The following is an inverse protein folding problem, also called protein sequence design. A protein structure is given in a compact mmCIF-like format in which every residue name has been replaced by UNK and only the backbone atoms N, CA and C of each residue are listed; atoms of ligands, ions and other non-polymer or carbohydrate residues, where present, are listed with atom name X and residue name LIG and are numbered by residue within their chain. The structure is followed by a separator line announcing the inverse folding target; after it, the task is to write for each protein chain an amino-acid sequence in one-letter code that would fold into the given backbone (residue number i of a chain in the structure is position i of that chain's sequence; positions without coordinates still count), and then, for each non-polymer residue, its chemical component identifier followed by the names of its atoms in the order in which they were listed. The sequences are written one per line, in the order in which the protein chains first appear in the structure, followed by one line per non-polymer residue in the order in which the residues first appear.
data_IF_963107269675
#
_entry.id   IF_963107269675
#
_cell.length_a   1.000
_cell.length_b   1.000
_cell.length_c   1.000
_cell.angle_alpha   90.00
_cell.angle_beta   90.00
_cell.angle_gamma   90.00
#
_symmetry.space_group_name_H-M   'P 1'
#
loop_
_entity.id
_entity.type
_entity.pdbx_description
1 polymer ?
#
# COMPACT_ATOMS: atom_id res chain seq x y z
N UNK A 1 3.44 11.58 7.23
CA UNK A 1 2.88 10.17 7.64
C UNK A 1 3.22 9.47 6.97
N UNK A 2 3.37 7.79 7.82
CA UNK A 2 3.96 7.00 7.21
C UNK A 2 2.97 5.47 8.41
N UNK A 3 2.73 4.49 7.52
CA UNK A 3 2.24 3.40 7.52
C UNK A 3 3.33 2.87 7.95
N UNK A 4 3.26 1.68 9.10
CA UNK A 4 4.65 0.47 9.52
C UNK A 4 3.73 -0.87 9.56
N UNK A 5 4.79 -1.77 9.33
CA UNK A 5 4.21 -2.60 9.53
C UNK A 5 4.95 -3.57 10.02
N UNK A 6 3.92 -4.14 11.11
CA UNK A 6 5.12 -4.60 12.63
C UNK A 6 4.43 -5.76 12.66
N UNK A 7 5.86 -6.50 13.72
CA UNK A 7 5.54 -8.13 13.52
C UNK A 7 4.21 -8.66 14.11
N UNK A 8 3.39 -8.01 14.92
CA UNK A 8 1.52 -8.12 15.57
C UNK A 8 1.04 -8.19 14.39
N UNK A 9 1.03 -7.80 13.05
CA UNK A 9 0.54 -8.00 12.29
C UNK A 9 1.16 -9.28 11.03
N UNK A 10 1.83 -9.69 11.31
CA UNK A 10 1.67 -10.91 10.41
C UNK A 10 1.10 -11.86 11.14
N UNK A 11 0.70 -13.20 10.37
CA UNK A 11 -0.64 -13.82 10.51
C UNK A 11 -0.12 -15.43 10.75
N UNK A 12 1.22 -15.82 10.33
CA UNK A 12 2.13 -16.45 10.01
C UNK A 12 1.71 -17.56 8.39
N UNK A 13 0.94 -17.10 7.71
CA UNK A 13 0.81 -17.33 6.26
C UNK A 13 1.73 -16.11 5.53
N UNK A 14 2.74 -17.19 5.12
CA UNK A 14 3.81 -16.25 4.14
C UNK A 14 3.10 -15.38 3.00
N UNK A 15 2.14 -16.00 2.24
CA UNK A 15 0.92 -15.31 1.24
C UNK A 15 0.85 -13.97 1.88
N UNK A 16 -0.45 -14.31 2.72
CA UNK A 16 -0.96 -13.24 3.71
C UNK A 16 -0.43 -11.99 4.28
N UNK A 17 0.67 -12.57 4.49
CA UNK A 17 2.26 -11.76 5.23
C UNK A 17 2.65 -10.67 3.94
N UNK A 18 3.09 -11.21 3.13
CA UNK A 18 3.90 -10.94 1.60
C UNK A 18 2.78 -10.21 0.99
N UNK A 19 1.24 -10.25 1.25
CA UNK A 19 0.75 -8.81 0.39
C UNK A 19 0.60 -8.04 0.89
N UNK A 20 0.37 -8.22 2.58
CA UNK A 20 0.17 -7.30 3.97
C UNK A 20 1.55 -6.11 3.66
N UNK A 21 2.60 -6.91 3.24
CA UNK A 21 3.87 -5.92 3.53
C UNK A 21 3.84 -5.07 2.28
N UNK A 22 3.10 -5.89 1.03
CA UNK A 22 3.44 -4.94 -0.69
C UNK A 22 2.28 -3.87 -0.39
N UNK A 23 0.92 -4.13 0.70
CA UNK A 23 0.30 -3.25 0.73
C UNK A 23 0.58 -1.84 1.30
N UNK A 24 1.41 -2.26 2.63
CA UNK A 24 1.88 -0.84 3.16
C UNK A 24 2.71 -0.55 2.28
N UNK A 25 3.72 -0.48 1.74
CA UNK A 25 5.15 -0.37 1.08
C UNK A 25 4.15 0.75 -0.10
N UNK A 26 3.23 0.15 -0.76
CA UNK A 26 2.43 1.15 -1.81
C UNK A 26 1.33 2.20 -1.09
N UNK A 27 0.92 1.76 -0.19
CA UNK A 27 0.35 3.06 1.18
C UNK A 27 1.39 3.94 1.25
N UNK A 28 2.39 3.62 1.71
CA UNK A 28 3.52 4.55 2.20
C UNK A 28 4.20 5.77 0.66
N UNK A 29 4.25 4.93 -0.19
CA UNK A 29 4.33 5.64 -1.33
C UNK A 29 3.34 6.95 -1.69
N UNK A 30 1.89 6.32 -1.50
CA UNK A 30 1.12 7.51 -1.75
C UNK A 30 1.01 8.67 -0.69
N UNK A 31 1.22 8.12 0.44
CA UNK A 31 1.95 9.18 1.69
C UNK A 31 3.27 10.42 1.39
N UNK A 32 4.16 9.55 0.95
CA UNK A 32 5.45 9.97 0.28
C UNK A 32 4.65 10.46 -1.02
N UNK A 33 3.69 10.46 -1.95
CA UNK A 33 3.24 11.39 -2.56
C UNK A 33 3.01 13.09 -2.44
N UNK A 34 1.91 12.10 -1.29
CA UNK A 34 1.07 13.68 -0.87
C UNK A 34 2.25 14.76 -0.21
N UNK A 35 2.98 14.24 0.71
CA UNK A 35 3.71 15.12 1.94
C UNK A 35 4.93 16.00 0.63
N UNK A 36 5.46 15.14 -0.42
CA UNK A 36 6.68 15.90 -1.48
C UNK A 36 5.75 17.16 -2.23
N UNK A 37 4.24 16.99 -2.33
CA UNK A 37 3.07 17.81 -2.95
C UNK A 37 3.27 17.70 -4.36
N UNK A 38 3.36 16.53 -4.81
CA UNK A 38 3.19 15.85 -6.05
C UNK A 38 1.73 16.31 -6.73
N UNK A 39 1.21 16.57 -8.26
CA UNK A 39 0.06 17.31 -9.02
C UNK A 39 -1.04 16.23 -8.14
N UNK A 40 -1.94 16.61 -8.48
CA UNK A 40 -3.69 15.91 -7.96
C UNK A 40 -3.24 14.66 -8.75
N UNK A 41 -2.85 14.79 -10.21
CA UNK A 41 -2.84 13.83 -11.24
C UNK A 41 -2.09 12.37 -10.85
N UNK A 42 -0.96 13.24 -10.13
CA UNK A 42 0.09 12.30 -9.53
C UNK A 42 -0.19 11.24 -8.29
N UNK A 43 -0.96 12.12 -7.81
CA UNK A 43 -1.10 11.24 -6.50
C UNK A 43 -3.03 10.70 -6.72
N UNK A 44 -3.37 10.88 -7.82
CA UNK A 44 -4.61 9.77 -8.17
C UNK A 44 -4.07 8.52 -8.85
N UNK A 45 -2.95 8.59 -9.80
CA UNK A 45 -2.10 7.51 -10.33
C UNK A 45 -2.12 6.72 -9.17
N UNK A 46 -0.99 6.76 -8.30
CA UNK A 46 -0.57 6.22 -6.94
C UNK A 46 -1.76 5.17 -6.66
N UNK A 47 -2.58 6.02 -5.98
CA UNK A 47 -4.28 6.09 -5.50
C UNK A 47 -4.67 4.66 -5.98
N UNK A 48 -4.77 5.01 -7.68
CA UNK A 48 -5.23 3.99 -8.54
C UNK A 48 -4.39 2.38 -8.62
N UNK A 49 -3.29 2.69 -8.61
CA UNK A 49 -2.16 1.44 -7.78
C UNK A 49 -2.53 0.93 -7.29
N UNK A 50 -2.32 1.16 -5.98
CA UNK A 50 -3.03 0.88 -4.94
C UNK A 50 -4.21 -0.23 -4.59
N UNK A 51 -5.67 1.14 -5.20
CA UNK A 51 -6.67 0.14 -5.49
C UNK A 51 -6.75 -1.10 -6.24
N UNK A 52 -5.80 -0.89 -7.18
CA UNK A 52 -6.09 -2.27 -8.00
C UNK A 52 -5.33 -2.82 -7.13
N UNK A 53 -4.38 -3.33 -6.95
CA UNK A 53 -3.57 -3.97 -6.24
C UNK A 53 -4.44 -4.82 -4.87
N UNK A 54 -5.02 -3.59 -4.65
CA UNK A 54 -5.68 -4.77 -3.28
C UNK A 54 -6.84 -5.37 -3.97
N UNK A 55 -7.53 -4.71 -4.77
CA UNK A 55 -9.09 -5.59 -5.58
C UNK A 55 -7.98 -6.96 -6.27
N UNK A 56 -7.01 -6.76 -6.72
CA UNK A 56 -6.46 -7.89 -7.53
C UNK A 56 -5.77 -9.13 -6.64
N UNK A 57 -5.51 -8.56 -5.29
CA UNK A 57 -4.51 -9.23 -4.29
C UNK A 57 -6.00 -10.17 -3.38
N UNK A 58 -6.76 -9.58 -3.00
CA UNK A 58 -8.28 -9.56 -1.82
C UNK A 58 -8.89 -10.46 -2.48
N UNK A 59 -9.65 -10.28 -3.90
CA UNK A 59 -10.86 -11.12 -4.46
C UNK A 59 -10.61 -12.39 -4.49
N UNK A 60 -9.20 -12.78 -4.78
CA UNK A 60 -8.75 -13.82 -4.68
C UNK A 60 -8.87 -14.85 -3.61
#
# INVERSE_FOLDING_TARGET
MKALFTPSLLTGDEMIDAHHKELFKRANDLFESIENGDSTEKVQETLGFLADYTTYHFSE
#
